data_IF_502928250669
#
_entry.id   IF_502928250669
#
_cell.length_a   1.000
_cell.length_b   1.000
_cell.length_c   1.000
_cell.angle_alpha   90.00
_cell.angle_beta   90.00
_cell.angle_gamma   90.00
#
_symmetry.space_group_name_H-M   'P 1'
#
loop_
_entity.id
_entity.type
_entity.pdbx_description
1 polymer ?
#
# COMPACT_ATOMS: atom_id res chain seq x y z
N UNK A 1 12.47 42.27 -87.53
CA UNK A 1 11.20 41.88 -87.11
C UNK A 1 11.75 40.93 -85.18
N UNK A 2 11.78 41.87 -83.86
CA UNK A 2 11.90 41.08 -82.99
C UNK A 2 10.79 40.60 -82.35
N UNK A 3 11.06 39.51 -82.25
CA UNK A 3 10.17 38.73 -80.98
C UNK A 3 10.68 38.73 -79.12
N UNK A 4 10.21 39.75 -78.64
CA UNK A 4 10.76 39.72 -77.29
C UNK A 4 9.75 38.46 -76.36
N UNK A 5 10.87 37.43 -75.87
CA UNK A 5 10.33 36.75 -75.29
C UNK A 5 9.72 37.02 -73.90
N UNK A 6 8.47 37.44 -73.47
CA UNK A 6 8.45 37.53 -71.85
C UNK A 6 8.37 36.36 -71.19
N UNK A 7 10.04 36.77 -70.30
CA UNK A 7 10.34 35.13 -69.27
C UNK A 7 9.35 35.80 -68.25
N UNK A 8 8.37 35.12 -67.61
CA UNK A 8 7.38 35.03 -66.46
C UNK A 8 8.59 35.05 -65.56
N UNK A 9 9.41 35.50 -64.88
CA UNK A 9 10.23 35.36 -63.71
C UNK A 9 9.05 35.10 -62.90
N UNK A 10 8.96 34.18 -62.11
CA UNK A 10 8.35 33.47 -61.03
C UNK A 10 8.35 34.26 -59.81
N UNK A 11 7.82 34.98 -58.85
CA UNK A 11 8.41 35.91 -57.70
C UNK A 11 8.87 34.94 -56.75
N UNK A 12 10.33 35.12 -56.22
CA UNK A 12 10.80 33.67 -55.69
C UNK A 12 10.48 34.15 -54.26
N UNK A 13 10.52 35.53 -53.71
CA UNK A 13 9.60 35.53 -52.50
C UNK A 13 8.18 34.83 -52.27
N UNK A 14 7.19 34.09 -53.08
CA UNK A 14 6.11 33.53 -52.79
C UNK A 14 6.78 32.19 -52.70
N UNK A 15 7.88 31.64 -52.83
CA UNK A 15 8.16 29.97 -52.74
C UNK A 15 8.75 30.35 -51.05
N UNK A 16 9.37 30.99 -50.38
CA UNK A 16 10.13 31.34 -49.18
C UNK A 16 9.25 31.56 -48.31
N UNK A 17 7.98 31.94 -48.10
CA UNK A 17 6.54 32.07 -47.09
C UNK A 17 6.01 30.34 -47.34
N UNK A 18 5.89 30.10 -48.30
CA UNK A 18 5.36 28.35 -48.16
C UNK A 18 6.41 27.59 -47.55
N UNK A 19 7.54 27.58 -47.83
CA UNK A 19 8.38 27.26 -46.83
C UNK A 19 8.21 26.71 -45.46
N UNK A 20 8.32 28.40 -45.38
CA UNK A 20 8.50 28.69 -43.42
C UNK A 20 7.15 28.40 -43.34
N UNK A 21 5.92 28.53 -43.88
CA UNK A 21 4.46 28.21 -43.17
C UNK A 21 4.82 26.14 -43.13
N UNK A 22 4.96 25.86 -43.51
CA UNK A 22 4.70 24.11 -43.90
C UNK A 22 6.30 23.80 -42.76
N UNK A 23 6.84 24.62 -42.88
CA UNK A 23 7.85 23.73 -41.65
C UNK A 23 7.25 23.97 -39.79
N UNK A 24 6.30 25.47 -40.12
CA UNK A 24 5.92 26.22 -38.87
C UNK A 24 5.04 24.86 -38.48
N UNK A 25 3.89 24.63 -39.74
CA UNK A 25 2.73 23.83 -39.18
C UNK A 25 3.60 21.81 -38.93
N UNK A 26 4.59 21.95 -39.66
CA UNK A 26 5.09 20.75 -38.91
C UNK A 26 5.74 20.74 -37.02
N UNK A 27 6.08 21.20 -37.17
CA UNK A 27 6.80 21.54 -36.01
C UNK A 27 5.54 21.70 -34.69
N UNK A 28 4.49 22.59 -35.08
CA UNK A 28 3.64 22.61 -34.10
C UNK A 28 2.82 21.28 -34.61
N UNK A 29 2.48 21.02 -35.12
CA UNK A 29 2.01 19.42 -35.70
C UNK A 29 3.04 18.37 -34.34
N UNK A 30 4.54 18.11 -34.47
CA UNK A 30 5.03 17.73 -33.83
C UNK A 30 4.99 17.63 -32.09
N UNK A 31 4.65 19.03 -31.92
CA UNK A 31 4.27 19.22 -30.29
C UNK A 31 3.46 18.66 -30.14
N UNK A 32 2.54 19.03 -30.99
CA UNK A 32 0.59 18.34 -30.50
C UNK A 32 1.08 16.82 -30.34
N UNK A 33 1.67 16.27 -31.21
CA UNK A 33 1.90 14.85 -31.38
C UNK A 33 2.62 14.20 -30.25
N UNK A 34 3.82 14.52 -29.93
CA UNK A 34 4.32 14.97 -28.74
C UNK A 34 3.58 14.98 -27.36
N UNK A 35 3.11 16.06 -27.03
CA UNK A 35 2.34 16.21 -25.89
C UNK A 35 1.10 15.29 -25.95
N UNK A 36 0.53 14.31 -26.71
CA UNK A 36 -0.47 13.77 -26.85
C UNK A 36 0.34 12.63 -26.15
N UNK A 37 1.16 12.21 -26.69
CA UNK A 37 2.50 10.87 -26.34
C UNK A 37 2.55 10.82 -25.10
N UNK A 38 3.11 12.37 -24.52
CA UNK A 38 3.49 12.09 -23.29
C UNK A 38 2.75 11.85 -22.41
N UNK A 39 1.05 12.52 -22.67
CA UNK A 39 -0.14 12.42 -22.10
C UNK A 39 -0.39 11.17 -21.52
N UNK A 40 0.06 9.71 -22.58
CA UNK A 40 0.27 8.45 -22.05
C UNK A 40 0.80 7.59 -21.34
N UNK A 41 1.94 8.48 -21.05
CA UNK A 41 2.82 7.99 -19.88
C UNK A 41 2.76 8.46 -18.64
N UNK A 42 1.56 7.65 -18.22
CA UNK A 42 0.98 8.14 -16.69
C UNK A 42 2.09 7.69 -15.97
N UNK A 43 3.08 7.05 -16.26
CA UNK A 43 3.93 5.89 -15.65
C UNK A 43 5.82 6.52 -15.07
N UNK A 44 5.83 7.65 -16.23
CA UNK A 44 7.51 8.41 -15.83
C UNK A 44 6.65 9.40 -14.81
N UNK A 45 6.95 9.11 -13.30
CA UNK A 45 7.08 10.35 -12.50
C UNK A 45 8.16 9.88 -12.32
N UNK A 46 9.46 11.15 -12.31
CA UNK A 46 10.36 10.49 -11.87
C UNK A 46 10.72 11.95 -10.41
N UNK A 47 11.01 11.35 -9.32
CA UNK A 47 10.81 11.82 -8.26
C UNK A 47 12.29 12.35 -8.04
N UNK A 48 12.17 14.10 -8.33
CA UNK A 48 13.89 15.10 -8.38
C UNK A 48 13.91 15.06 -7.07
N UNK A 49 13.23 14.84 -6.28
CA UNK A 49 13.36 15.23 -4.64
C UNK A 49 14.33 14.31 -4.41
N UNK A 50 15.66 15.37 -3.66
CA UNK A 50 17.30 15.21 -2.72
C UNK A 50 16.42 13.72 -1.82
N UNK A 51 15.40 13.46 -1.05
CA UNK A 51 14.77 12.97 -0.02
C UNK A 51 13.77 11.63 -0.48
N UNK A 52 13.44 11.58 -1.88
CA UNK A 52 12.07 10.66 -2.67
C UNK A 52 10.53 11.00 -2.06
N UNK A 53 10.97 12.11 -1.11
CA UNK A 53 9.36 11.90 -0.36
C UNK A 53 8.19 11.65 -1.46
N UNK A 54 8.03 11.75 -2.34
CA UNK A 54 6.76 11.64 -3.07
C UNK A 54 6.75 9.71 -3.88
N UNK A 55 7.81 8.85 -3.25
CA UNK A 55 7.69 7.71 -3.99
C UNK A 55 7.47 6.65 -2.60
N UNK A 56 6.89 5.83 -3.02
CA UNK A 56 7.04 4.56 -1.99
C UNK A 56 8.10 3.82 -2.37
N UNK A 57 8.80 3.16 -0.84
CA UNK A 57 10.37 2.32 -0.70
C UNK A 57 9.68 0.92 -1.54
N UNK A 58 11.22 0.37 -1.91
CA UNK A 58 11.59 -0.77 -2.93
C UNK A 58 10.66 -1.60 -1.73
N UNK A 59 10.82 -1.92 -0.79
CA UNK A 59 10.05 -2.97 0.41
C UNK A 59 9.12 -2.69 0.18
N UNK A 60 7.97 -1.51 0.47
CA UNK A 60 6.81 -1.52 -0.04
C UNK A 60 6.14 -1.89 -1.62
N UNK A 61 6.77 -1.51 -2.47
CA UNK A 61 6.18 -1.97 -4.08
C UNK A 61 6.56 -3.83 -4.05
N UNK A 62 7.78 -4.08 -3.63
CA UNK A 62 7.81 -5.57 -3.50
C UNK A 62 6.45 -6.06 -2.69
N UNK A 63 5.93 -5.68 -1.56
CA UNK A 63 4.98 -6.78 -0.96
C UNK A 63 3.69 -6.01 -1.79
N UNK A 64 3.75 -4.86 -2.77
CA UNK A 64 2.75 -4.85 -3.38
C UNK A 64 2.31 -5.56 -4.96
N UNK A 65 3.57 -5.69 -5.19
CA UNK A 65 4.11 -6.91 -6.26
C UNK A 65 3.50 -8.52 -6.60
N UNK A 66 3.81 -8.81 -4.58
CA UNK A 66 3.22 -9.91 -4.28
C UNK A 66 1.65 -9.97 -3.98
N UNK A 67 0.99 -9.23 -3.91
CA UNK A 67 -0.60 -9.52 -3.48
C UNK A 67 -1.41 -10.56 -4.60
N UNK A 68 -1.81 -11.11 -4.34
CA UNK A 68 -2.80 -12.50 -4.59
C UNK A 68 -4.41 -11.79 -4.96
N UNK A 69 -4.62 -11.05 -4.02
CA UNK A 69 -6.10 -10.40 -4.21
C UNK A 69 -6.07 -8.68 -4.00
N UNK A 70 -7.19 -8.38 -4.71
CA UNK A 70 -7.28 -6.66 -4.39
C UNK A 70 -7.33 -6.12 -3.36
N UNK A 71 -5.89 -5.16 -3.21
CA UNK A 71 -5.96 -4.68 -1.74
C UNK A 71 -7.07 -3.16 -2.01
N UNK A 72 -7.41 -3.32 -1.24
CA UNK A 72 -8.44 -1.80 -1.13
C UNK A 72 -8.27 -0.83 0.19
N UNK A 73 -7.51 0.34 -0.34
CA UNK A 73 -7.15 1.21 0.67
C UNK A 73 -8.23 2.36 0.50
N UNK A 74 -8.98 2.40 2.21
CA UNK A 74 -10.05 3.50 1.69
C UNK A 74 -10.07 4.86 2.85
N UNK A 75 -9.40 5.85 2.39
CA UNK A 75 -9.33 7.20 3.04
C UNK A 75 -11.01 7.91 3.68
N UNK A 76 -10.69 8.02 4.99
CA UNK A 76 -12.10 8.70 5.28
C UNK A 76 -11.94 10.10 5.47
N UNK A 77 -11.55 11.51 5.31
CA UNK A 77 -11.15 12.55 4.95
C UNK A 77 -12.29 13.13 5.25
N UNK A 78 -12.62 14.41 6.11
CA UNK A 78 -13.93 14.95 6.34
C UNK A 78 -13.21 16.29 5.81
N UNK A 79 -13.66 16.78 4.78
CA UNK A 79 -13.96 18.35 4.05
C UNK A 79 -13.47 19.50 4.93
N UNK A 80 -14.04 19.23 6.26
CA UNK A 80 -14.57 19.99 7.03
C UNK A 80 -13.75 19.57 8.47
N UNK A 81 -12.44 20.11 8.62
CA UNK A 81 -11.49 19.35 9.58
C UNK A 81 -10.49 20.53 10.19
N UNK A 82 -10.41 20.20 11.33
CA UNK A 82 -9.17 21.11 12.28
C UNK A 82 -8.25 21.80 11.39
N UNK A 83 -8.08 22.68 11.30
CA UNK A 83 -6.95 23.68 10.48
C UNK A 83 -5.50 22.98 10.79
N UNK A 84 -4.76 22.65 11.52
CA UNK A 84 -3.79 21.99 11.67
C UNK A 84 -3.43 20.64 10.88
N UNK A 85 -5.41 19.83 10.64
CA UNK A 85 -5.19 18.52 10.05
C UNK A 85 -5.38 18.87 8.66
N UNK A 86 -6.12 20.00 8.26
CA UNK A 86 -6.41 20.22 6.61
C UNK A 86 -5.11 20.17 6.16
N UNK A 87 -4.09 20.72 5.75
CA UNK A 87 -3.07 20.36 4.99
C UNK A 87 -2.13 19.06 4.88
N UNK A 88 -2.49 18.15 5.84
CA UNK A 88 -2.32 16.59 5.95
C UNK A 88 -3.04 15.76 4.81
N UNK A 89 -4.47 15.93 4.96
CA UNK A 89 -5.01 15.22 4.18
C UNK A 89 -4.32 15.39 2.22
N UNK A 90 -4.17 16.32 1.79
CA UNK A 90 -3.72 16.29 0.33
C UNK A 90 -2.30 15.03 0.58
N UNK A 91 -1.68 15.37 1.61
CA UNK A 91 -0.27 14.32 2.07
C UNK A 91 -0.80 13.13 1.72
N UNK A 92 -1.75 13.08 2.44
CA UNK A 92 -1.70 11.72 2.68
C UNK A 92 -2.65 10.65 1.28
N UNK A 93 -3.51 11.85 0.48
CA UNK A 93 -4.37 11.20 -0.50
C UNK A 93 -3.05 11.19 -1.22
N UNK A 94 -2.15 12.06 -2.08
CA UNK A 94 -1.02 11.41 -2.66
C UNK A 94 0.23 10.40 -2.38
N UNK A 95 0.21 10.00 -1.31
CA UNK A 95 0.87 8.74 -0.93
C UNK A 95 -0.34 7.75 -1.18
N UNK A 96 -1.47 7.66 -0.64
CA UNK A 96 -2.53 6.86 -1.24
C UNK A 96 -2.02 6.53 -2.66
N UNK A 97 -2.32 7.56 -3.75
CA UNK A 97 -2.36 7.67 -5.02
C UNK A 97 -0.85 6.81 -5.49
N UNK A 98 0.12 6.63 -4.72
CA UNK A 98 1.36 6.07 -4.97
C UNK A 98 1.21 4.83 -4.68
N UNK A 99 0.40 4.20 -3.82
CA UNK A 99 0.38 2.63 -3.34
C UNK A 99 -0.51 2.24 -4.80
N UNK A 100 -1.26 3.58 -5.14
CA UNK A 100 -2.54 2.79 -6.12
C UNK A 100 -1.64 2.33 -7.70
N UNK A 101 -0.54 3.53 -7.38
CA UNK A 101 0.31 3.31 -9.11
C UNK A 101 1.41 2.02 -9.03
N UNK A 102 2.32 1.82 -8.01
CA UNK A 102 2.99 0.70 -7.80
C UNK A 102 1.87 -0.56 -7.27
N UNK A 103 1.20 -0.63 -6.94
CA UNK A 103 0.37 -1.84 -6.97
C UNK A 103 -0.32 -2.42 -8.57
N UNK A 104 -0.01 -1.53 -9.71
CA UNK A 104 -0.35 -1.97 -11.27
C UNK A 104 -1.70 -2.52 -11.14
N UNK A 105 -2.82 -1.83 -10.70
CA UNK A 105 -4.07 -2.63 -10.53
C UNK A 105 -4.68 -3.34 -9.64
N UNK A 106 -3.90 -4.02 -8.66
CA UNK A 106 -3.92 -4.59 -7.67
C UNK A 106 -4.13 -3.66 -6.23
N UNK A 107 -4.34 -2.84 -6.25
CA UNK A 107 -4.41 -1.34 -5.61
C UNK A 107 -5.53 -0.90 -6.03
N UNK A 108 -6.74 -1.13 -4.73
CA UNK A 108 -7.96 0.08 -5.41
C UNK A 108 -7.69 1.19 -4.01
N UNK A 109 -7.67 2.61 -4.57
CA UNK A 109 -8.08 3.72 -3.63
C UNK A 109 -9.33 4.15 -3.55
N UNK A 110 -9.54 4.64 -2.99
CA UNK A 110 -11.35 5.20 -2.70
C UNK A 110 -11.01 6.46 -1.39
N UNK A 111 -11.70 7.64 -1.62
CA UNK A 111 -11.86 8.50 -0.34
C UNK A 111 -13.40 9.02 -0.51
N UNK A 112 -13.78 8.99 1.07
CA UNK A 112 -15.07 9.53 0.88
C UNK A 112 -14.83 10.40 2.15
N UNK A 113 -16.10 11.15 1.90
CA UNK A 113 -16.21 12.07 3.60
C UNK A 113 -17.73 11.77 4.02
N UNK A 114 -17.23 10.54 5.16
CA UNK A 114 -18.98 9.97 6.00
C UNK A 114 -19.96 11.33 6.11
N UNK A 115 -19.65 12.70 6.51
CA UNK A 115 -19.92 13.62 6.84
C UNK A 115 -20.95 14.45 5.27
N UNK A 116 -21.09 13.99 4.76
CA UNK A 116 -22.09 14.24 3.55
C UNK A 116 -23.09 12.91 3.43
N UNK A 117 -23.07 11.94 3.88
CA UNK A 117 -23.79 11.15 3.51
C UNK A 117 -24.10 9.94 4.61
N UNK A 118 -24.95 10.23 5.19
CA UNK A 118 -25.27 9.27 6.54
C UNK A 118 -25.28 8.16 6.08
N UNK A 119 -25.98 7.33 5.19
CA UNK A 119 -25.72 5.73 5.38
C UNK A 119 -24.44 5.25 5.39
N UNK A 120 -23.75 6.10 3.90
CA UNK A 120 -22.23 6.14 4.34
C UNK A 120 -21.05 6.30 5.37
N UNK A 121 -21.73 7.15 7.09
CA UNK A 121 -21.32 6.93 8.01
C UNK A 121 -21.70 6.22 8.60
N UNK A 122 -23.04 5.59 8.87
CA UNK A 122 -22.88 4.27 9.21
C UNK A 122 -22.28 3.22 8.98
N UNK A 123 -22.55 3.11 7.89
CA UNK A 123 -21.48 1.79 7.18
C UNK A 123 -20.10 2.02 7.43
N UNK A 124 -19.23 2.75 7.37
CA UNK A 124 -18.05 3.26 7.74
C UNK A 124 -18.06 2.72 9.09
N UNK A 125 -18.88 3.43 10.35
CA UNK A 125 -18.77 2.82 11.58
C UNK A 125 -18.95 1.35 11.99
N UNK A 126 -19.81 1.06 11.44
CA UNK A 126 -20.67 -0.67 11.60
C UNK A 126 -20.18 -2.06 10.88
N UNK A 127 -19.18 -1.59 9.54
CA UNK A 127 -18.35 -2.77 9.18
C UNK A 127 -16.91 -2.59 9.56
N UNK A 128 -16.51 -1.04 9.60
CA UNK A 128 -15.26 -1.09 10.27
C UNK A 128 -14.21 -0.14 10.95
N UNK A 129 -15.26 0.07 12.21
CA UNK A 129 -15.55 0.81 13.26
C UNK A 129 -14.63 2.15 12.96
N UNK A 130 -14.80 2.97 11.73
CA UNK A 130 -14.41 4.25 12.32
C UNK A 130 -15.14 5.26 12.41
N UNK A 131 -14.78 6.11 13.25
CA UNK A 131 -15.34 7.09 14.34
C UNK A 131 -15.29 8.69 14.40
N UNK A 132 -15.72 9.26 14.08
CA UNK A 132 -15.16 11.05 13.84
C UNK A 132 -14.54 11.09 15.35
N UNK A 133 -13.40 12.31 15.15
CA UNK A 133 -12.98 12.72 16.36
C UNK A 133 -13.15 14.27 16.67
N UNK A 134 -13.89 13.98 17.76
CA UNK A 134 -13.94 15.57 17.85
C UNK A 134 -12.62 16.54 18.51
N UNK A 135 -12.83 17.38 17.76
CA UNK A 135 -11.97 18.85 17.29
C UNK A 135 -12.58 20.17 18.35
N UNK A 136 -11.78 20.75 19.12
CA UNK A 136 -11.89 22.33 19.24
C UNK A 136 -11.56 23.12 18.46
N UNK A 137 -12.13 23.84 17.83
CA UNK A 137 -11.93 25.27 17.43
C UNK A 137 -11.73 26.46 17.94
N UNK A 138 -10.96 27.10 18.25
CA UNK A 138 -11.47 28.46 18.86
C UNK A 138 -10.90 29.57 17.96
N UNK A 139 -11.67 30.57 17.58
CA UNK A 139 -11.55 31.65 17.07
C UNK A 139 -11.72 33.08 17.85
N UNK A 140 -11.65 34.38 18.02
CA UNK A 140 -11.54 35.51 18.53
C UNK A 140 -12.94 35.22 19.48
N UNK A 141 -13.85 34.84 18.84
CA UNK A 141 -15.44 35.36 18.75
C UNK A 141 -15.81 34.06 18.92
N UNK A 142 -15.66 32.59 18.80
CA UNK A 142 -16.23 31.51 18.34
C UNK A 142 -15.44 30.52 18.98
N UNK A 143 -16.20 29.65 20.15
CA UNK A 143 -15.31 28.32 19.84
C UNK A 143 -16.09 27.26 19.60
N UNK A 144 -15.90 26.67 18.57
CA UNK A 144 -17.03 25.39 18.05
C UNK A 144 -16.33 23.70 18.49
N UNK A 145 -17.06 22.79 18.16
CA UNK A 145 -16.35 21.24 18.41
C UNK A 145 -17.00 21.06 16.83
N UNK A 146 -16.07 20.85 16.28
CA UNK A 146 -15.84 19.57 14.59
C UNK A 146 -15.76 18.67 14.64
N UNK A 147 -16.72 17.88 14.70
CA UNK A 147 -16.78 16.19 14.43
C UNK A 147 -15.72 16.10 13.14
N UNK A 148 -14.79 15.37 13.16
CA UNK A 148 -13.84 14.94 11.55
C UNK A 148 -13.42 13.93 11.74
N UNK A 149 -13.46 12.92 10.51
CA UNK A 149 -12.65 12.00 10.14
C UNK A 149 -11.51 12.13 9.81
N UNK A 150 -10.52 10.96 9.90
CA UNK A 150 -9.35 11.01 9.88
C UNK A 150 -8.88 9.66 9.98
N UNK A 151 -9.52 8.88 9.01
CA UNK A 151 -9.25 7.28 9.06
C UNK A 151 -8.55 6.63 7.68
N UNK A 152 -7.92 5.41 7.34
CA UNK A 152 -7.40 4.82 6.66
C UNK A 152 -7.99 3.72 6.70
N UNK A 153 -8.32 2.97 6.04
CA UNK A 153 -9.04 1.34 6.06
C UNK A 153 -8.66 0.83 5.08
N UNK A 154 -8.06 -0.49 5.58
CA UNK A 154 -6.89 -1.13 4.14
C UNK A 154 -7.26 -2.52 4.58
N UNK A 155 -8.00 -2.61 3.56
CA UNK A 155 -8.82 -4.26 3.37
C UNK A 155 -8.12 -4.92 2.23
N UNK A 156 -8.01 -6.16 2.41
CA UNK A 156 -7.84 -7.37 1.35
C UNK A 156 -8.28 -8.55 2.03
N UNK A 157 -9.58 -8.96 0.88
CA UNK A 157 -10.38 -10.10 1.07
C UNK A 157 -11.42 -9.01 2.19
N UNK A 158 -11.56 -10.49 3.31
CA UNK A 158 -12.62 -10.27 4.44
C UNK A 158 -12.22 -9.63 5.56
N UNK A 159 -10.53 -9.29 5.27
CA UNK A 159 -9.94 -8.92 6.32
C UNK A 159 -9.27 -7.30 6.72
N UNK A 160 -9.73 -6.68 7.70
CA UNK A 160 -9.08 -5.43 7.37
C UNK A 160 -8.72 -4.78 8.66
N UNK A 161 -7.50 -3.55 8.55
CA UNK A 161 -7.10 -2.69 9.28
C UNK A 161 -7.36 -1.87 9.31
N UNK A 162 -8.34 -0.36 10.39
CA UNK A 162 -8.24 0.65 9.72
C UNK A 162 -6.77 1.38 11.12
N UNK A 163 -6.59 2.83 10.20
CA UNK A 163 -5.60 3.49 10.60
C UNK A 163 -6.40 4.60 11.17
N UNK A 164 -6.53 5.15 12.57
CA UNK A 164 -6.82 6.76 12.76
C UNK A 164 -6.26 7.81 13.01
N UNK A 165 -6.63 8.97 13.93
CA UNK A 165 -5.71 9.54 13.76
C UNK A 165 -4.70 9.47 14.94
N UNK A 166 -4.08 8.56 16.15
CA UNK A 166 -3.48 8.25 16.49
C UNK A 166 -2.11 7.43 16.12
N UNK A 167 -2.52 7.19 15.15
CA UNK A 167 -1.66 5.85 13.85
C UNK A 167 -1.02 6.93 13.29
N UNK A 168 -1.51 7.70 12.85
CA UNK A 168 -1.50 9.14 11.34
C UNK A 168 -0.60 9.92 12.04
N UNK A 169 -0.59 10.30 13.04
CA UNK A 169 -0.16 12.18 13.46
C UNK A 169 0.26 11.68 15.15
N UNK A 170 1.73 12.65 14.25
CA UNK A 170 2.42 13.52 15.49
C UNK A 170 2.29 14.69 16.19
N UNK A 171 1.89 14.65 17.43
CA UNK A 171 2.29 16.43 17.71
C UNK A 171 3.28 16.84 18.39
N UNK A 172 3.64 17.68 17.52
CA UNK A 172 5.52 18.08 18.38
C UNK A 172 4.58 19.55 18.89
N UNK A 173 5.72 19.50 20.35
CA UNK A 173 5.42 20.62 20.71
C UNK A 173 6.96 21.29 20.32
N UNK A 174 6.49 22.42 19.34
CA UNK A 174 7.10 23.85 18.79
C UNK A 174 7.80 24.65 20.04
N UNK A 175 7.76 24.71 21.10
CA UNK A 175 8.27 26.17 21.67
C UNK A 175 6.95 26.01 22.54
N UNK A 176 6.81 27.51 23.57
CA UNK A 176 6.07 27.23 24.79
C UNK A 176 4.77 27.51 24.56
N UNK A 177 4.25 27.61 23.19
CA UNK A 177 2.97 28.24 22.70
C UNK A 177 2.57 27.65 21.10
N UNK A 178 3.08 26.80 20.38
CA UNK A 178 3.10 26.24 18.82
C UNK A 178 3.13 25.01 18.59
N UNK A 179 1.84 24.49 18.55
CA UNK A 179 1.75 22.72 18.57
C UNK A 179 1.65 22.81 16.63
N UNK A 180 2.82 21.85 16.31
CA UNK A 180 2.82 21.54 15.19
C UNK A 180 2.55 20.03 14.86
N UNK A 181 1.52 19.79 13.89
CA UNK A 181 0.83 18.38 13.75
C UNK A 181 1.45 18.05 12.62
N UNK A 182 2.11 16.86 12.45
CA UNK A 182 3.37 16.40 11.52
C UNK A 182 2.41 14.70 10.89
N UNK A 183 2.50 14.75 10.13
CA UNK A 183 2.06 12.83 9.83
C UNK A 183 3.37 12.37 10.09
N UNK A 184 2.83 10.95 11.20
CA UNK A 184 4.20 9.77 11.94
C UNK A 184 3.99 8.77 10.89
N UNK A 185 5.27 8.62 10.09
CA UNK A 185 5.78 7.88 9.27
C UNK A 185 4.55 7.26 8.58
N UNK A 186 3.58 7.53 7.66
CA UNK A 186 2.30 7.09 7.05
C UNK A 186 2.48 5.98 6.36
N UNK A 187 3.67 5.85 5.47
CA UNK A 187 4.03 4.67 4.50
C UNK A 187 4.60 4.01 5.45
N UNK A 188 5.36 3.84 6.59
CA UNK A 188 5.70 2.77 7.12
C UNK A 188 4.02 2.05 8.64
N UNK A 189 3.04 2.64 8.40
CA UNK A 189 1.67 2.59 9.03
C UNK A 189 1.39 1.66 8.03
N UNK A 190 0.76 2.22 7.32
CA UNK A 190 0.59 1.72 5.76
C UNK A 190 0.43 0.18 5.23
N UNK A 191 2.36 0.30 5.02
CA UNK A 191 2.85 -0.90 4.94
C UNK A 191 2.75 -2.00 5.77
N UNK A 192 2.82 -1.78 7.05
CA UNK A 192 2.69 -2.02 8.00
C UNK A 192 1.26 -2.98 8.59
N UNK A 193 0.46 -2.20 7.97
CA UNK A 193 -0.59 -2.63 8.65
C UNK A 193 -1.70 -3.49 6.70
N UNK A 194 -1.06 -3.27 5.90
CA UNK A 194 -1.16 -3.99 4.32
C UNK A 194 -0.26 -5.70 5.06
N UNK A 195 0.60 -5.42 5.15
CA UNK A 195 0.95 -7.06 5.89
C UNK A 195 0.42 -7.71 6.70
N UNK A 196 -0.11 -6.86 7.79
CA UNK A 196 -1.27 -7.56 8.92
C UNK A 196 -2.06 -8.08 8.46
N UNK A 197 -3.22 -7.43 7.31
CA UNK A 197 -4.37 -7.87 6.76
C UNK A 197 -4.19 -9.05 5.90
N UNK A 198 -2.74 -9.05 4.75
CA UNK A 198 -2.47 -9.77 4.02
C UNK A 198 -2.40 -10.91 4.82
N UNK A 199 -1.32 -11.55 5.68
CA UNK A 199 -0.72 -12.27 7.10
C UNK A 199 -2.20 -12.86 7.52
N UNK A 200 -3.25 -12.29 8.02
CA UNK A 200 -4.31 -12.40 8.67
C UNK A 200 -5.34 -13.17 7.52
N UNK A 201 -5.35 -12.80 6.38
CA UNK A 201 -6.26 -13.69 5.22
C UNK A 201 -5.61 -14.70 4.67
N UNK A 202 -3.83 -14.47 4.47
CA UNK A 202 -3.39 -16.05 4.84
C UNK A 202 -3.27 -17.34 5.79
N UNK A 203 -3.71 -16.50 7.17
CA UNK A 203 -4.13 -17.68 8.21
C UNK A 203 -5.71 -18.17 8.30
N UNK A 204 -5.99 -17.18 7.61
CA UNK A 204 -7.85 -17.61 7.57
C UNK A 204 -8.17 -18.73 6.48
N UNK A 205 -7.27 -19.17 5.42
CA UNK A 205 -6.78 -20.20 4.56
C UNK A 205 -6.07 -21.09 5.47
N UNK A 206 -5.96 -22.61 4.66
CA UNK A 206 -5.33 -23.39 5.37
C UNK A 206 -3.60 -22.79 5.48
N UNK A 207 -3.02 -22.60 6.19
CA UNK A 207 -1.58 -22.04 6.17
C UNK A 207 -0.87 -23.16 5.23
N UNK A 208 -1.13 -24.46 4.93
CA UNK A 208 -0.67 -25.47 4.54
C UNK A 208 -0.35 -25.00 2.58
N UNK A 209 -1.65 -24.42 2.54
CA UNK A 209 -2.10 -24.70 1.14
C UNK A 209 -0.90 -23.42 -0.03
N UNK A 210 -0.03 -22.67 1.07
CA UNK A 210 0.60 -21.54 0.89
C UNK A 210 2.08 -22.43 0.79
N UNK A 211 2.41 -23.22 0.88
CA UNK A 211 3.85 -24.16 0.94
C UNK A 211 4.00 -24.53 -0.35
N UNK A 212 4.61 -24.43 -1.02
CA UNK A 212 4.85 -25.12 -2.52
C UNK A 212 6.19 -26.29 -1.99
N UNK A 213 6.38 -26.80 -1.06
CA UNK A 213 6.95 -27.97 -0.40
C UNK A 213 6.89 -28.42 0.67
N UNK A 214 6.75 -29.67 1.23
CA UNK A 214 6.26 -30.64 2.46
C UNK A 214 7.32 -29.79 3.57
N UNK A 215 6.96 -29.32 4.54
CA UNK A 215 7.59 -29.06 6.04
C UNK A 215 8.28 -30.65 6.25
N UNK A 216 9.68 -30.69 7.19
CA UNK A 216 9.98 -31.48 7.50
C UNK A 216 9.91 -30.47 9.40
N UNK A 217 9.37 -31.35 10.37
CA UNK A 217 9.71 -31.44 11.32
C UNK A 217 10.26 -32.80 12.10
N UNK A 218 11.97 -32.35 12.69
CA UNK A 218 12.42 -33.43 13.06
C UNK A 218 12.70 -33.07 14.71
N UNK A 219 12.38 -34.21 15.77
CA UNK A 219 12.15 -34.26 16.64
C UNK A 219 13.40 -34.99 17.72
N UNK A 220 14.28 -34.54 18.38
CA UNK A 220 15.57 -35.31 18.76
C UNK A 220 15.00 -35.11 20.06
N UNK A 221 14.18 -36.53 20.54
CA UNK A 221 14.06 -36.70 21.95
C UNK A 221 13.99 -38.25 21.97
N UNK A 222 14.33 -38.67 23.55
CA UNK A 222 14.31 -40.14 23.53
C UNK A 222 13.29 -40.95 23.62
N UNK A 223 13.74 -42.31 23.73
CA UNK A 223 12.31 -42.92 23.45
C UNK A 223 11.41 -42.84 25.00
N UNK A 224 10.26 -43.13 24.81
CA UNK A 224 9.56 -43.15 25.87
C UNK A 224 9.87 -43.95 27.64
N UNK A 225 10.40 -45.16 26.95
CA UNK A 225 10.80 -46.44 28.30
C UNK A 225 12.05 -45.17 28.46
N UNK A 226 12.89 -44.66 27.96
CA UNK A 226 14.00 -43.68 29.00
C UNK A 226 13.95 -42.70 29.30
N UNK A 227 12.19 -42.17 29.04
CA UNK A 227 12.06 -40.75 29.68
C UNK A 227 11.36 -40.97 31.25
N UNK A 228 11.69 -39.94 31.73
CA UNK A 228 10.84 -40.02 33.26
C UNK A 228 9.76 -39.06 32.73
N UNK A 229 8.49 -39.96 33.64
CA UNK A 229 7.16 -40.01 33.40
C UNK A 229 6.70 -38.43 32.54
N UNK A 230 6.94 -37.02 33.77
CA UNK A 230 6.37 -36.27 33.13
C UNK A 230 6.98 -35.51 31.49
N UNK A 231 8.04 -36.33 31.04
CA UNK A 231 8.89 -35.86 29.68
C UNK A 231 8.43 -36.61 29.16
N UNK A 232 7.84 -37.96 29.66
CA UNK A 232 6.88 -39.05 28.37
C UNK A 232 5.73 -38.59 28.16
N UNK A 233 4.78 -37.73 29.17
CA UNK A 233 3.90 -37.21 28.73
C UNK A 233 3.90 -36.06 27.73
N UNK A 234 5.13 -35.16 28.28
CA UNK A 234 4.67 -34.14 27.55
C UNK A 234 5.25 -34.79 25.93
N UNK A 235 6.16 -35.65 25.54
CA UNK A 235 6.27 -36.16 24.46
C UNK A 235 4.78 -36.96 23.64
N UNK A 236 4.12 -37.29 24.01
CA UNK A 236 2.98 -38.00 23.69
C UNK A 236 1.79 -36.72 23.27
N UNK A 237 1.69 -35.69 24.28
CA UNK A 237 0.82 -34.86 24.05
C UNK A 237 1.23 -33.64 22.68
N UNK A 238 2.92 -33.61 22.57
CA UNK A 238 3.38 -32.92 21.56
C UNK A 238 3.14 -34.11 20.21
N UNK A 239 3.48 -35.74 19.96
CA UNK A 239 3.02 -36.22 19.26
C UNK A 239 1.31 -35.92 18.61
N UNK A 240 0.14 -36.16 19.36
CA UNK A 240 -0.96 -35.91 19.56
C UNK A 240 -1.19 -34.29 18.69
N UNK A 241 -0.69 -33.70 19.05
CA UNK A 241 -0.61 -32.10 18.85
C UNK A 241 -0.39 -31.94 16.97
N UNK A 242 1.22 -32.58 16.41
CA UNK A 242 1.63 -32.82 15.54
C UNK A 242 1.14 -33.65 14.32
N UNK A 243 0.39 -34.56 14.61
CA UNK A 243 -0.50 -35.10 14.28
C UNK A 243 -2.05 -34.53 13.87
N UNK A 244 -2.37 -34.02 14.65
CA UNK A 244 -3.79 -32.76 14.47
C UNK A 244 -3.09 -32.02 13.43
N UNK A 245 -1.81 -31.20 13.19
CA UNK A 245 -1.86 -30.24 12.42
C UNK A 245 -1.45 -31.09 11.13
N UNK A 246 -0.45 -32.63 10.98
CA UNK A 246 -0.30 -33.30 10.01
C UNK A 246 -1.77 -33.35 9.28
N UNK A 247 -2.26 -33.68 9.98
CA UNK A 247 -4.12 -34.09 9.59
C UNK A 247 -4.18 -32.72 8.61
N UNK A 248 -5.30 -31.25 8.84
CA UNK A 248 -5.03 -30.40 8.88
C UNK A 248 -4.05 -29.50 7.88
N UNK A 249 -2.51 -29.99 7.65
CA UNK A 249 -2.04 -29.93 6.52
C UNK A 249 -2.03 -30.35 5.66
N UNK A 250 -2.99 -31.19 5.42
CA UNK A 250 -3.18 -32.26 3.79
C UNK A 250 -2.11 -33.26 4.06
N UNK A 251 -1.83 -33.80 4.85
CA UNK A 251 0.08 -34.44 5.05
C UNK A 251 1.25 -33.69 4.08
N UNK A 252 1.45 -32.43 4.38
CA UNK A 252 2.13 -31.65 4.02
C UNK A 252 3.17 -31.56 5.09
N UNK A 253 2.97 -32.11 6.01
CA UNK A 253 3.97 -31.79 7.28
C UNK A 253 4.44 -33.45 7.76
N UNK A 254 5.45 -33.48 7.40
CA UNK A 254 6.58 -34.96 7.83
C UNK A 254 6.59 -34.85 9.08
N UNK A 255 6.68 -35.89 10.20
CA UNK A 255 6.83 -35.62 10.92
C UNK A 255 7.80 -36.98 11.27
N UNK A 256 9.27 -36.61 11.48
CA UNK A 256 10.34 -38.03 12.10
C UNK A 256 10.65 -37.44 13.77
N UNK A 257 10.91 -38.56 14.69
CA UNK A 257 10.64 -38.62 15.83
C UNK A 257 12.53 -39.56 15.87
N UNK A 258 13.76 -38.79 16.79
CA UNK A 258 14.87 -39.75 16.42
C UNK A 258 15.21 -39.55 18.00
N UNK A 259 15.64 -40.85 18.37
CA UNK A 259 16.47 -40.90 19.81
C UNK A 259 17.92 -40.36 19.43
N UNK A 260 18.69 -39.68 20.12
CA UNK A 260 19.88 -39.54 20.67
C UNK A 260 20.61 -40.55 20.84
N UNK A 261 19.86 -41.31 21.44
CA UNK A 261 20.78 -42.62 21.94
C UNK A 261 20.70 -43.68 21.22
N UNK A 262 19.98 -43.60 20.35
CA UNK A 262 19.98 -44.79 19.10
C UNK A 262 21.85 -44.60 18.09
N UNK A 263 21.58 -45.94 18.08
CA UNK A 263 22.77 -46.28 17.19
C UNK A 263 24.27 -45.38 18.02
N UNK A 264 24.26 -45.93 19.16
CA UNK A 264 25.26 -45.61 20.35
C UNK A 264 25.67 -43.94 20.27
N UNK A 265 24.49 -42.96 20.17
CA UNK A 265 25.12 -42.15 20.04
C UNK A 265 25.49 -41.07 18.89
N UNK A 266 25.83 -41.83 18.16
CA UNK A 266 25.71 -41.26 16.79
C UNK A 266 24.95 -40.32 15.84
N UNK A 267 23.56 -39.74 16.77
CA UNK A 267 23.08 -38.78 16.17
C UNK A 267 23.60 -37.49 17.31
N UNK A 268 24.02 -37.56 17.98
CA UNK A 268 24.43 -36.60 19.01
C UNK A 268 24.98 -35.96 19.05
N UNK A 269 26.45 -36.36 17.88
CA UNK A 269 27.88 -36.25 17.37
C UNK A 269 27.42 -35.14 16.07
#
# INVERSE_FOLDING_TARGET
>A
LGLERIRWAGNPLSQSHSRTFWFAGLLIANLLAGNIWLQQINGLRIDITEDQNHSISSATETQLNNLREPLLLHGYFSTKTHPLLAPLIPQLKDLLNEYKVAGKGNVKVIFSDPTENREMEEEAAATYGVKPVPFQTADRHQSAIVNSYFDIVIAYGDEYQTLGFQELIEIKASGDRDLDVVLKNPEYAITRSIRKVTNAFQSSGNIFDLIDAPIKFNGYISSKEKLPEELANLREELESILLEIKSDSGNQLQIDFQDPDAQNGAIAE
#
